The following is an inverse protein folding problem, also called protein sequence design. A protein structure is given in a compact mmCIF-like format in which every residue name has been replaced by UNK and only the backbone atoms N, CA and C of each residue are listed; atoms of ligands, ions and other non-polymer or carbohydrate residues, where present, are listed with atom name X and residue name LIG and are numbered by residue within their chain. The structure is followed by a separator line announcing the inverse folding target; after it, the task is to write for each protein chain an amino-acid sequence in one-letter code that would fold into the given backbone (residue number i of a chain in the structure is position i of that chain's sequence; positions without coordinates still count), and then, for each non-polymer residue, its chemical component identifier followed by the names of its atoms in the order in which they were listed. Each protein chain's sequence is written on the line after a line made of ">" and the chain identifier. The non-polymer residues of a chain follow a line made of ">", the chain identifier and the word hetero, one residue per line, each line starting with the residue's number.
data_IF_367578828718
#
_entry.id   IF_367578828718
#
_cell.length_a   1.000
_cell.length_b   1.000
_cell.length_c   1.000
_cell.angle_alpha   90.00
_cell.angle_beta   90.00
_cell.angle_gamma   90.00
#
_symmetry.space_group_name_H-M   'P 1'
#
loop_
_entity.id
_entity.type
_entity.pdbx_description
1 polymer ?
#
# COMPACT_ATOMS: atom_id res chain seq x y z
N UNK A 1 11.84 -1.24 13.56
CA UNK A 1 12.71 -2.33 13.13
C UNK A 1 13.00 -1.99 11.97
N UNK A 2 14.70 -1.92 11.85
CA UNK A 2 14.76 -2.05 10.27
C UNK A 2 14.50 -3.59 10.37
N UNK A 3 14.91 -4.11 11.09
CA UNK A 3 14.32 -5.82 10.49
C UNK A 3 12.87 -5.98 10.38
N UNK A 4 12.07 -5.19 10.50
CA UNK A 4 10.53 -5.22 10.19
C UNK A 4 9.88 -4.95 8.76
N UNK A 5 11.26 -4.32 8.79
CA UNK A 5 10.66 -3.19 6.88
C UNK A 5 11.62 -4.47 5.98
N UNK A 6 12.37 -4.80 6.05
CA UNK A 6 13.62 -5.54 5.92
C UNK A 6 12.55 -7.05 4.98
N UNK A 7 11.45 -7.05 5.90
CA UNK A 7 10.72 -8.66 5.59
C UNK A 7 9.80 -8.09 4.35
N UNK A 8 9.78 -7.04 3.85
CA UNK A 8 8.81 -6.47 2.50
C UNK A 8 10.09 -6.53 1.22
N UNK A 9 11.26 -6.86 0.93
CA UNK A 9 12.17 -7.07 0.10
C UNK A 9 11.59 -8.04 -0.79
N UNK A 10 11.45 -7.77 -2.24
CA UNK A 10 11.44 -8.80 -2.86
C UNK A 10 9.85 -8.89 -2.88
N UNK A 11 8.58 -8.52 -1.86
CA UNK A 11 7.87 -8.64 -1.94
C UNK A 11 6.95 -8.36 -3.03
N UNK A 12 6.07 -9.26 -3.52
CA UNK A 12 5.01 -8.58 -4.43
C UNK A 12 3.83 -8.32 -4.02
N UNK A 13 3.21 -8.71 -2.70
CA UNK A 13 1.78 -7.87 -2.17
C UNK A 13 2.61 -7.57 -1.02
N UNK A 14 1.49 -6.96 -0.26
CA UNK A 14 1.34 -6.54 1.08
C UNK A 14 -0.11 -6.74 1.74
N UNK A 15 -0.33 -7.29 2.59
CA UNK A 15 -1.74 -7.36 3.04
C UNK A 15 -1.51 -6.13 4.00
N UNK A 16 -2.59 -4.96 3.61
CA UNK A 16 -3.11 -3.94 4.19
C UNK A 16 -4.75 -4.17 5.23
N UNK A 17 -4.22 -3.97 6.47
CA UNK A 17 -5.71 -3.84 7.75
C UNK A 17 -5.84 -2.55 7.68
N UNK A 18 -7.24 -2.48 7.49
CA UNK A 18 -7.99 -1.08 7.82
C UNK A 18 -8.60 -1.56 8.32
N UNK A 19 -9.67 -0.70 9.69
CA UNK A 19 -10.54 -0.94 10.51
C UNK A 19 -11.44 -0.27 10.31
N UNK A 20 -12.32 -0.85 10.54
CA UNK A 20 -14.35 -0.17 10.47
C UNK A 20 -14.39 0.33 12.11
N UNK A 21 -15.05 1.26 11.82
CA UNK A 21 -15.62 2.16 13.14
C UNK A 21 -15.48 1.20 14.35
N UNK A 22 -16.36 0.22 14.35
CA UNK A 22 -16.59 -0.81 15.31
C UNK A 22 -15.12 -1.45 16.15
N UNK A 23 -13.69 -1.11 15.21
CA UNK A 23 -12.81 -1.41 15.30
C UNK A 23 -12.37 -2.70 14.77
N UNK A 24 -12.99 -3.36 14.03
CA UNK A 24 -12.89 -4.10 13.34
C UNK A 24 -11.97 -4.71 11.98
N UNK A 25 -10.82 -5.01 12.21
CA UNK A 25 -9.71 -5.14 11.39
C UNK A 25 -10.19 -5.68 9.34
N UNK A 26 -10.29 -5.01 8.51
CA UNK A 26 -10.73 -5.56 7.22
C UNK A 26 -8.99 -5.90 6.20
N UNK A 27 -8.77 -6.88 6.27
CA UNK A 27 -7.44 -7.07 5.55
C UNK A 27 -7.34 -7.29 3.73
N UNK A 28 -6.68 -7.02 3.39
CA UNK A 28 -6.84 -6.99 1.92
C UNK A 28 -5.22 -7.06 1.13
N UNK A 29 -4.83 -8.08 0.49
CA UNK A 29 -3.92 -8.10 -0.75
C UNK A 29 -3.47 -6.87 -1.41
N UNK A 30 -2.59 -6.22 -1.63
CA UNK A 30 -2.37 -5.07 -2.47
C UNK A 30 -1.10 -5.20 -3.27
N UNK A 31 -0.76 -4.39 -4.57
CA UNK A 31 0.14 -4.30 -4.96
C UNK A 31 0.94 -2.86 -4.27
N UNK A 32 2.04 -2.77 -4.00
CA UNK A 32 2.61 -2.10 -3.18
C UNK A 32 4.16 -1.44 -3.73
N UNK A 33 4.74 -0.29 -3.32
CA UNK A 33 6.04 0.37 -4.01
C UNK A 33 6.63 1.19 -2.99
N UNK A 34 7.90 0.53 -2.48
CA UNK A 34 8.58 0.87 -1.46
C UNK A 34 9.16 2.20 -1.49
N UNK A 35 9.16 3.03 -0.76
CA UNK A 35 10.26 4.38 -0.77
C UNK A 35 10.51 4.69 0.48
N UNK A 36 11.88 5.75 0.52
CA UNK A 36 12.50 5.77 1.66
C UNK A 36 12.84 7.53 1.90
N UNK A 37 11.57 8.63 2.76
CA UNK A 37 12.36 9.73 2.73
C UNK A 37 13.80 9.73 4.01
N UNK A 38 14.18 10.62 3.38
CA UNK A 38 15.62 10.84 3.90
C UNK A 38 15.43 12.17 4.16
N UNK A 39 14.58 12.06 5.58
CA UNK A 39 14.29 13.26 6.72
C UNK A 39 15.10 12.42 7.93
N UNK A 40 14.95 13.48 9.30
CA UNK A 40 15.30 12.91 10.35
C UNK A 40 14.20 13.10 11.27
N UNK A 41 14.24 11.64 11.73
CA UNK A 41 14.19 10.42 11.37
C UNK A 41 14.13 10.13 9.80
N UNK A 42 14.59 9.04 9.54
CA UNK A 42 14.17 8.04 8.25
C UNK A 42 12.77 7.41 8.09
N UNK A 43 12.03 8.44 7.25
CA UNK A 43 10.57 7.27 7.38
C UNK A 43 10.24 6.29 6.19
N UNK A 44 9.89 5.11 6.21
CA UNK A 44 9.75 4.55 4.51
C UNK A 44 7.93 4.69 4.57
N UNK A 45 7.89 4.86 3.40
CA UNK A 45 6.85 4.71 3.00
C UNK A 45 6.17 3.80 1.62
N UNK A 46 5.33 3.37 2.23
CA UNK A 46 4.20 2.00 1.06
C UNK A 46 3.69 2.59 0.23
N UNK A 47 3.49 2.97 -0.93
CA UNK A 47 2.84 3.29 -1.55
C UNK A 47 1.65 2.56 -2.69
N UNK A 48 0.51 2.39 -2.61
CA UNK A 48 -0.30 1.33 -2.55
C UNK A 48 -1.34 1.88 -3.49
N UNK A 49 -1.71 1.00 -4.79
CA UNK A 49 -2.68 1.48 -5.22
C UNK A 49 -4.06 0.42 -4.77
N UNK A 50 -5.32 1.33 -5.03
CA UNK A 50 -6.61 1.72 -5.09
C UNK A 50 -7.80 1.88 -5.77
N UNK A 51 -8.67 1.36 -5.82
CA UNK A 51 -9.83 1.84 -6.24
C UNK A 51 -10.43 3.25 -5.77
N UNK A 52 -10.65 4.23 -5.79
CA UNK A 52 -11.03 5.45 -5.23
C UNK A 52 -12.29 5.31 -4.19
N UNK A 53 -13.21 4.59 -4.32
CA UNK A 53 -14.60 4.13 -3.89
C UNK A 53 -14.24 3.02 -3.24
N UNK A 54 -13.13 2.24 -2.77
CA UNK A 54 -12.89 0.98 -2.07
C UNK A 54 -13.06 1.11 -0.82
N UNK A 55 -13.80 0.10 -0.20
CA UNK A 55 -14.05 0.23 1.19
C UNK A 55 -12.65 0.75 2.15
N UNK A 56 -11.63 0.12 1.62
CA UNK A 56 -10.25 0.56 2.53
C UNK A 56 -9.97 2.17 2.38
N UNK A 57 -10.04 2.72 1.18
CA UNK A 57 -10.27 4.04 1.36
C UNK A 57 -10.74 5.08 2.46
N UNK A 58 -12.38 4.53 2.39
CA UNK A 58 -13.30 5.06 3.48
C UNK A 58 -13.18 4.82 4.79
N UNK A 59 -12.72 3.63 4.85
CA UNK A 59 -12.23 3.29 6.38
C UNK A 59 -10.70 3.81 6.69
N UNK A 60 -10.23 4.45 5.63
CA UNK A 60 -8.52 5.14 6.02
C UNK A 60 -9.03 6.89 6.67
N UNK A 61 -9.96 7.06 5.79
CA UNK A 61 -10.46 8.51 5.65
C UNK A 61 -11.16 8.78 7.42
N UNK A 62 -11.83 7.51 7.78
CA UNK A 62 -12.14 7.65 9.12
C UNK A 62 -11.02 7.36 10.20
N UNK A 63 -10.69 6.68 9.64
CA UNK A 63 -9.26 6.02 10.86
C UNK A 63 -7.63 5.84 10.18
N UNK A 64 -7.19 6.57 9.96
CA UNK A 64 -5.62 6.35 9.32
C UNK A 64 -4.58 5.54 9.76
N UNK A 65 -5.40 4.94 10.91
CA UNK A 65 -4.38 3.58 11.71
C UNK A 65 -4.61 2.41 10.83
N UNK A 66 -3.40 1.88 10.36
CA UNK A 66 -3.27 0.83 9.50
C UNK A 66 -2.25 -0.29 9.93
N UNK A 67 -2.48 -1.61 9.53
CA UNK A 67 -1.25 -2.49 9.61
C UNK A 67 -0.68 -3.19 8.49
N UNK A 68 0.24 -3.49 8.05
CA UNK A 68 0.80 -4.25 6.67
C UNK A 68 2.05 -5.29 7.10
N UNK A 69 1.57 -6.42 6.76
CA UNK A 69 2.59 -7.30 6.49
C UNK A 69 2.66 -7.92 5.02
N UNK A 70 4.18 -8.32 4.67
CA UNK A 70 4.37 -8.87 3.56
C UNK A 70 3.26 -10.41 3.14
N UNK A 71 3.09 -10.44 2.01
CA UNK A 71 1.82 -12.11 1.96
C UNK A 71 1.83 -12.21 0.24
N UNK A 72 1.20 -13.72 0.27
CA UNK A 72 1.38 -13.86 -0.95
C UNK A 72 -0.36 -13.12 -1.66
N UNK A 73 0.01 -13.67 -2.91
CA UNK A 73 -1.09 -12.99 -3.92
C UNK A 73 -3.20 -13.25 -2.85
N UNK A 74 -2.81 -14.43 -2.43
CA UNK A 74 -4.10 -14.60 -1.56
C UNK A 74 -4.42 -13.87 -0.35
N UNK A 75 -3.39 -13.37 0.29
CA UNK A 75 -3.45 -12.70 1.41
C UNK A 75 -2.64 -13.41 2.49
N UNK A 76 -2.27 -14.84 2.22
CA UNK A 76 -1.53 -15.66 3.06
C UNK A 76 -0.39 -14.79 3.41
N UNK A 77 -0.58 -14.28 4.67
CA UNK A 77 0.85 -13.60 5.52
C UNK A 77 2.01 -14.28 6.24
N UNK A 78 3.40 -13.83 5.16
CA UNK A 78 4.40 -13.77 5.24
C UNK A 78 5.42 -13.70 5.96
N UNK A 79 4.81 -12.64 7.48
CA UNK A 79 5.94 -11.84 7.98
C UNK A 79 5.09 -11.08 9.30
N UNK A 80 6.26 -10.39 9.89
CA UNK A 80 5.39 -9.46 10.92
C UNK A 80 4.11 -8.79 10.47
N UNK A 81 3.51 -8.74 11.43
CA UNK A 81 2.45 -7.25 11.28
C UNK A 81 3.21 -6.12 11.98
N UNK A 82 3.63 -4.91 11.10
CA UNK A 82 3.68 -3.27 11.39
C UNK A 82 2.95 -2.44 11.65
N UNK A 83 2.42 -1.68 12.35
CA UNK A 83 1.74 -0.36 12.38
C UNK A 83 2.54 0.37 11.65
N UNK A 84 1.74 1.38 10.68
CA UNK A 84 2.01 2.49 10.07
C UNK A 84 0.57 3.41 10.05
N UNK A 85 0.79 4.33 9.40
CA UNK A 85 -0.43 4.97 9.33
C UNK A 85 -0.71 5.71 7.98
N UNK A 86 -1.62 5.73 7.32
CA UNK A 86 -2.19 5.21 5.90
C UNK A 86 -3.07 7.24 5.51
N UNK A 87 -2.29 7.78 3.98
CA UNK A 87 -2.90 8.78 3.62
C UNK A 87 -3.80 8.48 2.20
N UNK A 88 -4.67 9.34 1.67
CA UNK A 88 -4.90 9.32 0.14
C UNK A 88 -4.07 10.59 -0.01
N UNK A 89 -3.11 9.96 -1.19
CA UNK A 89 -2.42 10.60 -2.14
C UNK A 89 -2.98 11.90 -2.82
N UNK A 90 -2.62 12.87 -3.07
CA UNK A 90 -3.21 13.92 -4.05
C UNK A 90 -2.01 14.06 -4.45
N UNK A 91 -2.22 14.99 -5.97
CA UNK A 91 -1.56 15.69 -6.82
C UNK A 91 0.18 15.14 -7.10
N UNK A 92 1.24 15.55 -6.32
CA UNK A 92 2.26 15.36 -6.89
C UNK A 92 3.05 14.10 -5.99
N UNK A 93 2.53 13.83 -5.04
CA UNK A 93 2.59 12.55 -3.97
C UNK A 93 1.67 11.48 -4.77
N UNK A 94 0.34 11.69 -5.17
CA UNK A 94 0.18 10.06 -6.13
C UNK A 94 0.74 10.09 -7.38
N UNK A 95 1.33 11.50 -8.07
CA UNK A 95 2.10 11.35 -9.26
C UNK A 95 3.42 10.29 -8.85
N UNK A 96 4.29 10.49 -7.80
CA UNK A 96 5.38 9.98 -7.40
C UNK A 96 4.89 8.67 -7.01
N UNK A 97 4.36 8.26 -6.30
CA UNK A 97 3.56 7.03 -6.07
C UNK A 97 3.40 6.37 -6.97
N UNK A 98 2.66 6.29 -8.01
CA UNK A 98 2.24 5.73 -9.71
C UNK A 98 3.53 5.81 -10.40
N UNK A 99 4.56 6.56 -10.24
CA UNK A 99 5.70 6.16 -11.06
C UNK A 99 6.51 5.00 -10.36
N UNK A 100 6.60 4.76 -8.91
CA UNK A 100 7.14 3.64 -8.39
C UNK A 100 6.50 2.21 -8.50
N UNK A 101 5.50 2.46 -8.39
CA UNK A 101 4.32 1.43 -8.65
C UNK A 101 4.91 0.71 -9.93
N UNK A 102 4.40 2.20 -10.96
CA UNK A 102 4.78 1.25 -12.64
C UNK A 102 6.19 0.33 -12.29
N UNK A 103 7.59 1.49 -11.97
CA UNK A 103 8.46 1.19 -12.17
C UNK A 103 8.73 -0.44 -11.64
N UNK A 104 8.17 -0.93 -10.59
CA UNK A 104 8.20 -1.85 -10.24
C UNK A 104 7.34 -3.07 -10.48
N UNK A 105 6.07 -2.88 -10.91
CA UNK A 105 5.41 -3.94 -12.05
C UNK A 105 5.48 -4.10 -13.62
N UNK A 106 5.91 -2.54 -14.15
CA UNK A 106 5.55 -2.41 -15.46
C UNK A 106 6.00 -3.65 -16.16
N UNK A 107 7.22 -4.25 -15.90
CA UNK A 107 8.05 -5.07 -17.06
C UNK A 107 6.85 -6.64 -16.91
N UNK A 108 5.90 -6.57 -16.12
CA UNK A 108 5.05 -8.04 -16.05
C UNK A 108 4.12 -7.81 -16.76
N UNK A 109 3.92 -9.03 -18.10
CA UNK A 109 2.95 -8.95 -18.69
C UNK A 109 1.27 -9.21 -17.98
N UNK A 110 1.21 -9.19 -17.06
CA UNK A 110 -0.07 -9.65 -16.49
C UNK A 110 -0.55 -7.94 -15.83
N UNK A 111 0.39 -7.20 -15.46
CA UNK A 111 0.63 -5.50 -14.52
C UNK A 111 -0.15 -5.05 -15.81
N UNK A 112 0.06 -4.94 -17.62
CA UNK A 112 -0.74 -4.64 -18.22
C UNK A 112 -2.14 -4.65 -18.25
N UNK A 113 -2.75 -5.81 -18.13
CA UNK A 113 -4.13 -6.25 -17.57
C UNK A 113 -4.61 -5.48 -16.67
N UNK A 114 -4.28 -5.49 -15.53
CA UNK A 114 -4.17 -4.83 -13.86
C UNK A 114 -4.45 -3.42 -14.71
N UNK A 115 -3.33 -3.01 -15.50
CA UNK A 115 -3.55 -1.47 -15.18
C UNK A 115 -4.64 -1.19 -16.27
N UNK A 116 -5.03 -2.05 -17.23
CA UNK A 116 -6.18 -1.74 -18.21
C UNK A 116 -7.68 -1.62 -17.75
N UNK A 117 -7.19 -2.64 -16.62
CA UNK A 117 -8.58 -2.74 -15.55
C UNK A 117 -8.77 -1.13 -14.43
N UNK A 118 -7.78 -1.20 -13.89
CA UNK A 118 -7.42 0.14 -13.18
C UNK A 118 -8.19 1.55 -14.34
N UNK A 119 -7.50 0.80 -15.12
CA UNK A 119 -7.55 2.72 -16.48
C UNK A 119 -9.44 2.48 -16.48
N UNK A 120 -10.07 1.83 -16.48
CA UNK A 120 -11.42 2.06 -16.51
C UNK A 120 -12.17 2.24 -15.03
N UNK A 121 -11.44 2.59 -13.76
CA UNK A 121 -11.84 3.17 -12.41
C UNK A 121 -11.40 4.09 -12.52
N UNK A 122 -11.53 4.99 -11.19
CA UNK A 122 -11.30 6.44 -10.54
C UNK A 122 -9.95 5.48 -9.78
N UNK A 123 -9.38 6.37 -9.99
CA UNK A 123 -7.99 5.20 -9.15
C UNK A 123 -7.36 6.49 -8.01
N UNK A 124 -6.74 5.75 -6.87
CA UNK A 124 -6.37 6.65 -6.06
C UNK A 124 -5.02 5.88 -5.62
N UNK A 125 -3.88 6.55 -5.10
CA UNK A 125 -2.74 5.97 -4.42
C UNK A 125 -2.95 6.19 -2.44
N UNK A 126 -2.31 5.14 -1.78
CA UNK A 126 -2.80 5.18 -0.56
C UNK A 126 -1.11 5.47 -0.17
N UNK A 127 -0.69 6.32 0.87
CA UNK A 127 1.16 5.87 1.09
C UNK A 127 0.51 5.51 3.05
N UNK A 128 1.30 4.54 3.36
CA UNK A 128 1.32 4.17 4.52
C UNK A 128 2.88 4.71 4.86
N UNK A 129 2.78 5.47 5.54
CA UNK A 129 4.19 5.65 6.78
C UNK A 129 4.56 4.76 7.57
N UNK A 130 5.42 3.97 7.41
CA UNK A 130 6.01 3.46 8.59
C UNK A 130 7.35 3.74 9.33
N UNK A 131 7.30 3.45 10.51
CA UNK A 131 8.80 4.04 11.47
C UNK A 131 10.16 2.79 11.21
#
# INVERSE_FOLDING_TARGET
>A
MPDAIAQFAGAKYLNLETFRKTGVGVRTPVWFAQDVLHSVPTITVFYIYSEADAGKVKRIRNNPKVRVAPCTMRGAVRGAWIDGRARICEGDEAAHGQQLLTQKYGLLKIVGDFFSRLMRHKQTVIAVEVD
#
